data_IF_578459599148
#
_entry.id   IF_578459599148
#
_cell.length_a   1.000
_cell.length_b   1.000
_cell.length_c   1.000
_cell.angle_alpha   90.00
_cell.angle_beta   90.00
_cell.angle_gamma   90.00
#
_symmetry.space_group_name_H-M   'P 1'
#
loop_
_entity.id
_entity.type
_entity.pdbx_description
1 polymer ?
#
# COMPACT_ATOMS: atom_id res chain seq x y z
N UNK A 1 -31.82 36.09 -18.16
CA UNK A 1 -32.79 35.11 -17.45
C UNK A 1 -31.82 33.84 -18.13
N UNK A 2 -31.75 33.28 -16.86
CA UNK A 2 -30.63 31.76 -17.16
C UNK A 2 -31.79 30.85 -17.70
N UNK A 3 -31.38 30.23 -18.57
CA UNK A 3 -31.66 29.48 -19.72
C UNK A 3 -31.88 28.06 -18.85
N UNK A 4 -33.63 27.33 -19.45
CA UNK A 4 -33.31 25.80 -18.23
C UNK A 4 -32.26 24.50 -18.52
N UNK A 5 -32.04 24.97 -19.74
CA UNK A 5 -30.88 24.12 -20.35
C UNK A 5 -29.63 24.19 -18.85
N UNK A 6 -29.37 25.48 -18.63
CA UNK A 6 -28.06 25.77 -17.57
C UNK A 6 -28.53 25.36 -16.25
N UNK A 7 -29.49 25.14 -15.59
CA UNK A 7 -30.34 24.44 -14.55
C UNK A 7 -29.94 22.73 -14.95
N UNK A 8 -30.27 22.34 -16.25
CA UNK A 8 -30.45 20.86 -16.23
C UNK A 8 -28.88 20.60 -16.30
N UNK A 9 -27.58 21.39 -16.92
CA UNK A 9 -26.32 20.87 -17.00
C UNK A 9 -25.98 21.34 -15.58
N UNK A 10 -25.95 21.86 -15.00
CA UNK A 10 -25.94 22.21 -13.45
C UNK A 10 -25.63 20.89 -12.75
N UNK A 11 -27.20 20.54 -12.84
CA UNK A 11 -27.46 19.12 -12.33
C UNK A 11 -27.55 18.01 -12.65
N UNK A 12 -26.71 17.76 -13.92
CA UNK A 12 -26.46 16.59 -14.24
C UNK A 12 -25.04 16.65 -13.69
N UNK A 13 -23.86 17.97 -14.28
CA UNK A 13 -22.58 17.81 -13.42
C UNK A 13 -22.47 17.20 -11.85
N UNK A 14 -23.60 17.87 -10.79
CA UNK A 14 -23.50 17.77 -9.47
C UNK A 14 -23.95 16.28 -9.22
N UNK A 15 -24.89 15.73 -10.12
CA UNK A 15 -25.17 14.72 -10.01
C UNK A 15 -24.52 13.30 -10.36
N UNK A 16 -23.38 13.97 -11.13
CA UNK A 16 -22.28 13.09 -11.81
C UNK A 16 -21.25 13.22 -10.73
N UNK A 17 -20.60 14.51 -9.83
CA UNK A 17 -19.91 14.41 -8.87
C UNK A 17 -20.41 13.84 -7.47
N UNK A 18 -21.63 13.72 -7.61
CA UNK A 18 -21.64 13.11 -6.43
C UNK A 18 -22.01 11.87 -6.39
N UNK A 19 -22.00 11.24 -7.60
CA UNK A 19 -21.61 9.83 -7.84
C UNK A 19 -20.31 9.03 -7.92
N UNK A 20 -19.50 10.11 -8.37
CA UNK A 20 -18.41 9.63 -9.05
C UNK A 20 -17.06 9.76 -7.61
N UNK A 21 -17.48 10.85 -6.99
CA UNK A 21 -16.23 10.86 -5.75
C UNK A 21 -16.94 9.61 -4.63
N UNK A 22 -17.63 9.24 -4.68
CA UNK A 22 -17.78 8.08 -3.59
C UNK A 22 -17.29 6.99 -4.30
N UNK A 23 -17.42 6.59 -5.40
CA UNK A 23 -17.06 5.56 -6.47
C UNK A 23 -15.14 5.38 -6.49
N UNK A 24 -14.90 6.57 -6.41
CA UNK A 24 -13.51 6.99 -6.22
C UNK A 24 -13.10 6.85 -4.97
N UNK A 25 -12.98 7.19 -4.05
CA UNK A 25 -12.76 6.82 -3.01
C UNK A 25 -13.04 5.34 -2.54
N UNK A 26 -14.36 4.93 -2.84
CA UNK A 26 -14.33 3.42 -2.80
C UNK A 26 -13.10 2.80 -3.39
N UNK A 27 -12.67 2.83 -4.32
CA UNK A 27 -11.47 2.33 -5.52
C UNK A 27 -10.66 2.23 -4.64
N UNK A 28 -10.25 3.79 -3.96
CA UNK A 28 -8.75 4.20 -3.50
C UNK A 28 -8.82 2.94 -2.21
N UNK A 29 -9.81 3.29 -1.57
CA UNK A 29 -10.08 2.69 -0.07
C UNK A 29 -9.89 1.25 -0.25
N UNK A 30 -9.89 0.24 -1.12
CA UNK A 30 -10.30 -1.08 -1.99
C UNK A 30 -8.58 -1.30 -1.77
N UNK A 31 -7.31 -0.72 -2.19
CA UNK A 31 -6.06 -0.54 -2.05
C UNK A 31 -5.20 -0.86 -0.36
N UNK A 32 -5.93 0.35 0.66
CA UNK A 32 -5.52 0.00 2.04
C UNK A 32 -6.39 -1.57 2.61
N UNK A 33 -7.25 -1.57 2.33
CA UNK A 33 -8.71 -2.64 2.49
C UNK A 33 -7.75 -4.28 2.44
N UNK A 34 -7.29 -4.30 0.82
CA UNK A 34 -6.64 -5.45 0.34
C UNK A 34 -4.95 -5.77 1.83
N UNK A 35 -4.31 -4.66 1.56
CA UNK A 35 -3.16 -4.75 2.04
C UNK A 35 -3.51 -5.02 3.83
N UNK A 36 -4.34 -4.49 4.21
CA UNK A 36 -4.86 -5.06 5.55
C UNK A 36 -5.40 -6.27 6.08
N UNK A 37 -6.52 -6.76 5.03
CA UNK A 37 -6.55 -8.06 4.74
C UNK A 37 -5.73 -9.26 5.01
N UNK A 38 -4.46 -9.15 3.86
CA UNK A 38 -3.45 -10.20 3.88
C UNK A 38 -2.41 -9.68 5.62
N UNK A 39 -2.29 -8.22 6.23
CA UNK A 39 -1.55 -8.36 7.43
C UNK A 39 -2.42 -9.10 8.26
N UNK A 40 -3.34 -8.99 8.20
CA UNK A 40 -4.36 -9.85 9.41
C UNK A 40 -3.88 -11.56 9.00
N UNK A 41 -4.24 -11.62 7.94
CA UNK A 41 -3.79 -13.22 7.22
C UNK A 41 -2.34 -13.48 8.03
N UNK A 42 -1.33 -12.74 8.23
CA UNK A 42 -0.16 -12.88 8.68
C UNK A 42 -0.13 -12.67 10.57
N UNK A 43 -0.76 -11.85 10.64
CA UNK A 43 -0.94 -11.56 12.19
C UNK A 43 -1.68 -13.03 12.97
N UNK A 44 -2.64 -13.46 12.09
CA UNK A 44 -3.52 -14.81 12.85
C UNK A 44 -2.41 -16.03 12.76
N UNK A 45 -1.13 -16.18 11.95
CA UNK A 45 -0.24 -17.05 11.36
C UNK A 45 0.66 -16.43 12.39
N UNK A 46 1.22 -15.42 12.80
CA UNK A 46 2.39 -15.51 13.78
C UNK A 46 1.67 -15.64 15.26
N UNK A 47 0.54 -15.61 15.44
CA UNK A 47 -0.16 -16.38 16.82
C UNK A 47 -0.39 -17.23 16.86
N UNK A 48 -0.34 -18.73 15.56
CA UNK A 48 -0.21 -19.81 15.64
C UNK A 48 1.41 -20.39 16.08
N UNK A 49 2.14 -19.29 15.49
CA UNK A 49 3.72 -20.26 15.52
C UNK A 49 3.95 -20.09 16.84
N UNK A 50 3.64 -18.61 17.25
CA UNK A 50 3.83 -18.38 18.91
C UNK A 50 3.29 -19.25 20.01
N UNK A 51 1.70 -19.59 19.05
CA UNK A 51 1.42 -20.66 19.96
C UNK A 51 2.12 -22.43 20.07
N UNK A 52 2.87 -22.30 18.98
CA UNK A 52 3.75 -23.76 18.53
C UNK A 52 4.73 -23.76 19.47
N UNK A 53 5.08 -22.66 19.32
CA UNK A 53 6.41 -22.25 20.14
C UNK A 53 6.03 -22.57 22.10
N UNK A 54 4.59 -21.62 22.46
CA UNK A 54 5.10 -21.21 23.98
C UNK A 54 4.49 -23.28 24.13
N UNK A 55 3.81 -23.77 23.82
CA UNK A 55 3.05 -25.49 23.79
C UNK A 55 4.73 -26.24 24.38
N UNK A 56 5.15 -25.65 23.31
CA UNK A 56 6.74 -26.66 23.46
C UNK A 56 7.78 -26.05 24.66
N UNK A 57 7.75 -24.87 24.62
CA UNK A 57 8.49 -24.76 26.13
C UNK A 57 8.35 -25.04 27.28
N UNK A 58 6.96 -25.35 27.69
CA UNK A 58 6.21 -26.33 28.97
C UNK A 58 6.59 -27.94 28.95
N UNK A 59 6.63 -28.34 28.25
CA UNK A 59 6.87 -29.71 27.29
C UNK A 59 8.21 -30.15 27.39
N UNK A 60 9.01 -30.72 28.21
CA UNK A 60 10.38 -31.01 28.34
C UNK A 60 10.45 -32.12 26.90
N UNK A 61 11.95 -31.96 26.21
CA UNK A 61 12.10 -32.64 25.28
C UNK A 61 11.89 -32.34 23.94
N UNK A 62 12.29 -30.90 23.35
CA UNK A 62 12.98 -30.84 21.97
C UNK A 62 12.51 -31.38 20.84
N UNK A 63 11.79 -32.27 20.68
CA UNK A 63 11.80 -32.96 19.49
C UNK A 63 10.21 -32.66 18.92
N UNK A 64 9.85 -31.78 17.46
CA UNK A 64 8.50 -31.54 16.97
C UNK A 64 8.07 -33.35 16.86
N UNK A 65 7.15 -33.96 17.99
CA UNK A 65 6.81 -34.99 18.36
C UNK A 65 5.63 -35.59 17.18
N UNK A 66 5.52 -34.68 16.71
CA UNK A 66 3.91 -34.48 15.38
C UNK A 66 4.21 -34.30 14.03
N UNK A 67 4.30 -35.18 13.14
CA UNK A 67 4.24 -35.31 11.63
C UNK A 67 3.02 -34.33 11.34
N UNK A 68 1.69 -34.00 11.77
CA UNK A 68 0.76 -33.20 12.02
C UNK A 68 1.35 -31.38 11.73
N UNK A 69 1.94 -31.40 13.23
CA UNK A 69 2.70 -29.71 13.19
C UNK A 69 3.53 -29.27 12.26
N UNK A 70 4.29 -30.26 11.93
CA UNK A 70 5.10 -29.54 10.20
C UNK A 70 4.60 -29.51 9.38
N UNK A 71 3.35 -30.44 9.25
CA UNK A 71 2.68 -29.89 7.99
C UNK A 71 2.02 -29.33 7.96
N UNK A 72 1.52 -28.59 9.33
CA UNK A 72 0.48 -27.20 9.43
C UNK A 72 1.31 -25.82 9.56
N UNK A 73 3.06 -26.35 9.68
CA UNK A 73 3.78 -24.52 9.34
C UNK A 73 4.33 -25.07 8.11
N UNK A 74 4.08 -25.82 6.97
CA UNK A 74 4.44 -26.35 5.91
C UNK A 74 3.44 -25.09 5.07
N UNK A 75 2.21 -25.95 5.26
CA UNK A 75 0.67 -25.63 4.81
C UNK A 75 0.51 -24.00 5.19
N UNK A 76 1.27 -23.46 5.90
CA UNK A 76 0.71 -22.03 6.75
C UNK A 76 1.80 -21.80 5.79
N UNK A 77 3.05 -21.91 5.55
CA UNK A 77 3.87 -21.38 4.53
C UNK A 77 4.08 -20.57 3.35
N UNK A 78 3.42 -21.78 3.13
CA UNK A 78 3.11 -21.81 0.98
C UNK A 78 1.94 -21.31 0.81
N UNK A 79 1.05 -21.02 2.46
CA UNK A 79 -0.63 -20.12 1.94
C UNK A 79 0.16 -18.75 1.87
N UNK A 80 0.93 -18.08 2.95
CA UNK A 80 1.77 -16.86 2.77
C UNK A 80 2.01 -16.71 1.49
N UNK A 81 2.88 -17.66 0.81
CA UNK A 81 3.60 -17.33 -0.32
C UNK A 81 2.41 -17.10 -1.54
N UNK A 82 1.50 -18.43 -1.60
CA UNK A 82 0.48 -18.20 -2.44
C UNK A 82 -0.66 -17.17 -2.33
N UNK A 83 -0.72 -16.21 -1.29
CA UNK A 83 -1.40 -14.94 -0.79
C UNK A 83 -0.68 -13.87 -1.33
N UNK A 84 0.63 -14.06 -1.29
CA UNK A 84 1.27 -12.50 -1.47
C UNK A 84 1.16 -12.65 -3.32
N UNK A 85 1.35 -13.98 -3.92
CA UNK A 85 1.48 -14.18 -5.57
C UNK A 85 0.53 -13.82 -6.23
N UNK A 86 -0.91 -13.94 -5.22
CA UNK A 86 -1.97 -13.98 -5.73
C UNK A 86 -2.34 -12.10 -5.42
N UNK A 87 -2.04 -11.89 -4.51
CA UNK A 87 -1.62 -10.09 -3.80
C UNK A 87 -1.33 -9.47 -5.35
N UNK A 88 -0.13 -9.48 -5.25
CA UNK A 88 0.86 -9.06 -5.65
C UNK A 88 0.25 -9.07 -7.66
N UNK A 89 0.18 -9.92 -8.16
CA UNK A 89 -0.45 -9.97 -9.25
C UNK A 89 -2.03 -9.75 -9.50
N UNK A 90 -2.55 -9.11 -8.85
CA UNK A 90 -4.03 -8.72 -8.93
C UNK A 90 -3.84 -7.35 -8.75
N UNK A 91 -2.83 -7.02 -7.65
CA UNK A 91 -2.61 -5.37 -7.04
C UNK A 91 -1.71 -4.45 -7.80
N UNK A 92 -0.94 -5.35 -8.42
CA UNK A 92 0.66 -4.61 -9.33
C UNK A 92 -0.01 -3.84 -10.27
N UNK A 93 -0.88 -3.80 -11.05
CA UNK A 93 -1.31 -2.84 -11.98
C UNK A 93 -2.18 -1.58 -11.58
N UNK A 94 -3.47 -2.14 -10.53
CA UNK A 94 -4.40 -1.37 -10.04
C UNK A 94 -3.52 0.10 -8.99
N UNK A 95 -2.06 -0.75 -8.67
CA UNK A 95 -1.38 0.28 -7.77
C UNK A 95 -0.50 1.22 -8.47
N UNK A 96 -0.06 0.64 -9.54
CA UNK A 96 0.95 1.73 -10.67
C UNK A 96 0.20 2.96 -11.11
N UNK A 97 -1.38 2.74 -11.51
CA UNK A 97 -2.28 3.22 -12.32
C UNK A 97 -2.69 4.32 -11.01
N UNK A 98 -3.03 3.71 -9.70
CA UNK A 98 -3.28 4.65 -8.13
C UNK A 98 -2.14 5.50 -8.10
N UNK A 99 -1.21 5.09 -8.07
CA UNK A 99 0.26 6.24 -8.37
C UNK A 99 0.46 7.39 -9.41
N UNK A 100 -0.21 6.71 -10.58
CA UNK A 100 0.31 7.92 -11.81
C UNK A 100 -0.94 8.78 -11.69
N UNK A 101 -2.03 8.61 -11.28
CA UNK A 101 -3.20 9.56 -11.05
C UNK A 101 -2.27 10.73 -9.79
N UNK A 102 -2.51 9.80 -8.57
CA UNK A 102 -2.36 10.43 -7.47
C UNK A 102 -0.85 11.85 -7.81
N UNK A 103 -0.18 11.13 -8.73
CA UNK A 103 1.31 12.12 -8.73
C UNK A 103 0.81 13.50 -9.76
N UNK A 104 -0.08 13.06 -10.85
CA UNK A 104 -0.63 14.38 -11.28
C UNK A 104 -1.75 15.27 -10.01
N UNK A 105 -2.12 14.37 -9.76
CA UNK A 105 -3.30 14.94 -8.51
C UNK A 105 -2.79 16.04 -7.96
N UNK A 106 -2.03 15.76 -7.06
CA UNK A 106 -0.93 16.24 -6.15
C UNK A 106 -0.11 17.31 -6.80
N UNK A 107 0.24 17.54 -8.38
CA UNK A 107 0.55 18.64 -9.32
C UNK A 107 -0.09 19.11 -9.16
N UNK A 108 -1.23 18.98 -9.68
CA UNK A 108 -2.38 20.00 -10.41
C UNK A 108 -2.59 20.85 -9.05
N UNK A 109 -2.83 20.22 -7.84
CA UNK A 109 -3.84 20.97 -6.77
C UNK A 109 -2.78 22.04 -6.00
N UNK A 110 -1.10 21.35 -6.64
CA UNK A 110 -0.06 22.81 -5.83
C UNK A 110 -0.29 23.93 -6.68
N UNK A 111 -0.64 23.70 -8.01
CA UNK A 111 -0.54 24.63 -8.99
C UNK A 111 -2.17 25.73 -8.64
N UNK A 112 -3.01 24.74 -8.99
CA UNK A 112 -4.46 25.35 -8.50
C UNK A 112 -4.00 26.28 -7.47
N UNK A 113 -3.92 25.59 -6.33
CA UNK A 113 -3.81 26.74 -5.28
C UNK A 113 -3.11 27.54 -5.25
N UNK A 114 -1.33 27.69 -6.04
CA UNK A 114 -0.92 28.69 -5.76
C UNK A 114 -1.35 29.98 -6.70
N UNK A 115 -1.93 29.71 -7.80
CA UNK A 115 -3.44 30.42 -8.77
C UNK A 115 -4.16 31.16 -8.36
N UNK A 116 -4.85 30.28 -7.40
CA UNK A 116 -6.23 31.18 -6.64
C UNK A 116 -5.74 31.53 -5.38
N UNK A 117 -4.47 31.50 -4.44
CA UNK A 117 -3.84 32.32 -3.18
C UNK A 117 -4.33 33.82 -3.38
N UNK A 118 -5.02 34.27 -2.33
CA UNK A 118 -4.86 35.24 -2.20
C UNK A 118 -6.01 35.76 -3.37
N UNK A 119 -7.18 35.15 -4.14
CA UNK A 119 -8.00 35.76 -5.11
C UNK A 119 -9.57 35.23 -4.58
N UNK A 120 -9.40 33.94 -4.43
CA UNK A 120 -10.69 33.33 -3.78
C UNK A 120 -10.66 32.18 -2.20
N UNK A 121 -10.93 32.46 -1.32
CA UNK A 121 -10.58 32.07 -0.24
C UNK A 121 -11.10 30.72 -0.16
N UNK A 122 -12.26 30.58 -0.68
CA UNK A 122 -13.59 29.36 -0.80
C UNK A 122 -12.36 28.47 -1.52
N UNK A 123 -12.06 28.56 -2.22
CA UNK A 123 -11.46 27.55 -3.56
C UNK A 123 -9.88 27.77 -2.67
N UNK A 124 -9.06 28.24 -2.23
CA UNK A 124 -8.20 27.80 -1.91
C UNK A 124 -8.36 26.92 -0.73
N UNK A 125 -9.55 27.05 0.06
CA UNK A 125 -9.68 26.27 1.27
C UNK A 125 -10.00 24.90 0.86
N UNK A 126 -10.68 24.72 -0.14
CA UNK A 126 -11.27 23.79 -0.94
C UNK A 126 -10.05 23.01 -1.73
N UNK A 127 -8.68 23.63 -2.53
CA UNK A 127 -7.70 22.98 -2.86
C UNK A 127 -7.32 22.58 -1.85
N UNK A 128 -6.99 23.53 -0.29
CA UNK A 128 -5.80 22.67 0.32
C UNK A 128 -6.55 21.02 0.87
N UNK A 129 -7.69 21.28 1.37
CA UNK A 129 -8.37 20.26 2.20
C UNK A 129 -8.28 19.09 1.33
N UNK A 130 -8.64 18.78 -0.37
CA UNK A 130 -8.42 18.01 -1.18
C UNK A 130 -6.76 17.71 -1.09
N UNK A 131 -6.15 18.93 -0.99
CA UNK A 131 -4.41 17.97 -1.42
C UNK A 131 -3.88 17.47 0.15
N UNK A 132 -4.54 17.73 1.12
CA UNK A 132 -3.97 17.02 2.35
C UNK A 132 -5.36 15.59 1.95
N UNK A 133 -6.11 15.66 1.81
CA UNK A 133 -6.76 13.99 1.50
C UNK A 133 -6.14 13.20 0.71
N UNK A 134 -5.57 13.78 -0.13
CA UNK A 134 -5.01 13.29 -1.31
C UNK A 134 -3.79 12.19 -0.61
N UNK A 135 -2.46 13.23 0.08
CA UNK A 135 -1.86 12.99 0.80
C UNK A 135 -1.57 11.71 1.57
N UNK A 136 -2.99 11.98 2.37
CA UNK A 136 -2.94 11.05 3.74
C UNK A 136 -3.66 10.01 3.21
N UNK A 137 -4.58 9.34 2.15
CA UNK A 137 -4.85 8.89 1.95
C UNK A 137 -3.68 7.71 1.10
N UNK A 138 -2.82 8.32 0.52
CA UNK A 138 -1.67 7.79 -0.40
C UNK A 138 -0.34 7.04 0.74
N UNK A 139 -0.30 7.90 1.86
CA UNK A 139 0.50 7.72 3.13
C UNK A 139 0.19 6.62 3.51
N UNK A 140 -1.12 6.19 4.04
CA UNK A 140 -2.21 4.77 4.79
C UNK A 140 -2.41 4.34 3.44
N UNK A 141 -1.37 3.92 2.30
CA UNK A 141 -0.86 2.96 1.43
C UNK A 141 -0.01 2.47 1.46
N UNK A 142 1.32 3.10 1.76
CA UNK A 142 2.16 3.14 1.49
C UNK A 142 3.04 2.82 3.18
N UNK A 143 2.36 3.56 3.92
CA UNK A 143 2.35 2.79 5.45
C UNK A 143 2.00 1.46 5.34
N UNK A 144 0.74 1.13 4.78
CA UNK A 144 0.31 0.37 5.33
C UNK A 144 1.37 -1.18 4.31
N UNK A 145 1.79 -0.99 3.29
CA UNK A 145 2.80 -1.67 2.86
C UNK A 145 3.94 -2.15 3.36
N UNK A 146 4.63 -0.41 4.32
CA UNK A 146 5.51 -0.94 4.82
C UNK A 146 5.52 -1.81 6.33
N UNK A 147 4.40 -1.77 6.92
CA UNK A 147 3.96 -2.22 7.70
C UNK A 147 3.79 -4.19 7.35
N UNK A 148 2.90 -4.29 6.52
CA UNK A 148 3.07 -5.40 5.93
C UNK A 148 4.23 -6.20 5.73
N UNK A 149 5.53 -5.51 5.67
CA UNK A 149 6.85 -5.87 4.85
C UNK A 149 7.36 -6.40 6.31
N UNK A 150 7.78 -5.21 7.34
CA UNK A 150 7.76 -5.20 8.75
C UNK A 150 6.97 -6.73 9.41
N UNK A 151 5.64 -6.91 8.94
CA UNK A 151 5.10 -8.28 10.06
C UNK A 151 5.97 -9.64 9.39
N UNK A 152 6.37 -9.35 7.59
CA UNK A 152 6.98 -10.80 7.52
C UNK A 152 8.05 -10.46 7.79
N UNK A 153 8.90 -9.37 8.37
CA UNK A 153 10.40 -10.22 8.76
C UNK A 153 10.02 -10.30 10.03
N UNK A 154 9.38 -9.70 11.18
CA UNK A 154 9.07 -10.32 12.46
C UNK A 154 8.42 -11.48 12.65
N UNK A 155 7.53 -12.28 11.22
CA UNK A 155 7.10 -14.00 11.10
C UNK A 155 8.53 -14.90 10.90
N UNK A 156 9.74 -14.00 9.48
CA UNK A 156 10.43 -14.63 9.82
C UNK A 156 11.88 -15.33 10.72
N UNK A 157 11.93 -14.18 11.57
CA UNK A 157 12.82 -13.80 12.56
C UNK A 157 12.05 -14.66 13.16
N UNK A 158 10.57 -15.06 14.07
CA UNK A 158 10.05 -16.12 14.73
C UNK A 158 10.01 -17.49 14.38
N UNK A 159 9.87 -17.50 13.13
CA UNK A 159 10.07 -19.59 12.55
C UNK A 159 11.73 -19.33 12.57
N UNK A 160 12.70 -18.38 12.55
CA UNK A 160 14.01 -19.32 12.72
C UNK A 160 14.51 -18.98 14.08
N UNK A 161 13.88 -18.58 15.19
CA UNK A 161 13.89 -18.79 16.40
C UNK A 161 13.23 -20.53 17.01
N UNK A 162 12.65 -21.23 16.28
CA UNK A 162 12.10 -22.48 16.46
C UNK A 162 13.81 -23.09 16.80
N UNK A 163 13.50 -24.00 17.00
CA UNK A 163 14.37 -25.21 18.06
C UNK A 163 14.63 -26.37 16.47
N UNK A 164 14.82 -25.62 15.33
CA UNK A 164 14.59 -26.71 13.99
C UNK A 164 16.06 -27.28 13.98
N UNK A 165 17.19 -26.54 14.45
CA UNK A 165 18.09 -27.09 14.52
C UNK A 165 18.49 -28.66 15.64
N UNK A 166 17.48 -28.91 16.32
CA UNK A 166 17.49 -29.89 17.01
C UNK A 166 16.23 -30.96 16.30
N UNK A 167 16.28 -30.49 15.16
CA UNK A 167 14.82 -31.62 14.52
C UNK A 167 15.84 -32.77 13.51
N UNK A 168 15.51 -33.88 13.20
CA UNK A 168 16.08 -34.29 12.39
C UNK A 168 16.13 -34.08 10.94
N UNK A 169 17.08 -34.93 10.21
CA UNK A 169 17.39 -34.38 8.96
C UNK A 169 16.38 -33.90 7.85
N UNK A 170 15.47 -34.94 7.42
CA UNK A 170 14.48 -34.73 6.63
C UNK A 170 13.67 -33.14 7.25
N UNK A 171 13.46 -33.58 8.37
CA UNK A 171 13.25 -32.07 9.12
C UNK A 171 13.23 -30.97 8.95
N UNK A 172 14.83 -30.80 8.92
CA UNK A 172 15.60 -29.79 9.42
C UNK A 172 16.12 -28.91 7.81
N UNK A 173 15.69 -30.43 6.92
CA UNK A 173 15.67 -29.53 5.32
C UNK A 173 14.96 -28.76 4.97
N UNK A 174 13.31 -29.12 5.57
CA UNK A 174 11.80 -28.66 5.51
C UNK A 174 12.03 -27.31 6.04
N UNK A 175 12.95 -27.08 7.53
CA UNK A 175 12.63 -25.75 7.77
C UNK A 175 13.46 -24.67 7.13
N UNK A 176 14.59 -25.57 6.62
CA UNK A 176 15.95 -24.32 5.65
C UNK A 176 14.93 -23.76 4.57
N UNK A 177 14.16 -24.84 3.70
CA UNK A 177 13.26 -24.56 2.76
C UNK A 177 12.38 -23.11 2.74
N UNK A 178 11.48 -23.67 4.09
CA UNK A 178 10.78 -22.40 4.91
C UNK A 178 11.43 -21.23 5.15
N UNK A 179 12.55 -21.30 5.45
CA UNK A 179 13.29 -19.98 6.06
C UNK A 179 13.74 -19.08 4.64
N UNK A 180 14.57 -19.84 3.99
CA UNK A 180 14.75 -19.39 2.46
C UNK A 180 14.04 -18.55 1.89
N UNK A 181 12.82 -19.13 1.31
CA UNK A 181 11.33 -18.52 1.13
C UNK A 181 10.43 -17.21 2.13
N UNK A 182 10.57 -17.56 3.52
CA UNK A 182 10.49 -16.23 4.29
C UNK A 182 11.16 -15.37 4.25
N UNK A 183 12.24 -15.14 4.15
CA UNK A 183 13.43 -14.63 3.81
C UNK A 183 13.13 -13.67 2.53
N UNK A 184 12.29 -13.82 1.54
CA UNK A 184 11.73 -13.71 0.55
C UNK A 184 10.94 -12.28 1.21
N UNK A 185 10.96 -11.00 0.60
CA UNK A 185 10.47 -9.79 1.29
C UNK A 185 9.26 -9.82 0.45
N UNK A 186 8.05 -10.06 1.71
CA UNK A 186 6.80 -9.53 1.14
C UNK A 186 6.43 -8.12 0.58
N UNK A 187 7.20 -7.75 -0.45
CA UNK A 187 6.93 -6.04 -1.07
C UNK A 187 5.55 -6.64 -2.11
N UNK A 188 4.73 -5.15 -1.99
CA UNK A 188 3.83 -5.09 -3.35
C UNK A 188 4.76 -4.47 -4.20
N UNK A 189 4.99 -5.43 -5.52
CA UNK A 189 5.97 -5.22 -6.62
C UNK A 189 5.48 -4.71 -7.77
N UNK A 190 4.99 -3.92 -9.12
CA UNK A 190 4.76 -4.17 -10.16
C UNK A 190 5.82 -4.43 -10.48
N UNK A 191 5.72 -5.43 -11.49
CA UNK A 191 7.15 -6.34 -12.50
C UNK A 191 8.06 -6.04 -11.95
N UNK A 192 8.62 -6.23 -10.78
CA UNK A 192 9.88 -5.76 -10.62
C UNK A 192 10.64 -4.62 -10.67
N UNK A 193 10.02 -3.59 -11.37
CA UNK A 193 9.35 -2.29 -11.91
C UNK A 193 9.82 -0.99 -10.31
N UNK A 194 8.52 -1.16 -9.82
CA UNK A 194 8.51 -0.53 -8.47
C UNK A 194 7.77 -0.93 -7.14
N UNK A 195 8.70 -0.68 -5.76
CA UNK A 195 8.12 -1.28 -4.96
C UNK A 195 7.54 -0.32 -4.51
N UNK A 196 6.23 -0.51 -3.53
CA UNK A 196 5.55 -0.05 -2.75
C UNK A 196 6.24 0.28 -1.20
N UNK A 197 7.31 0.91 -1.13
CA UNK A 197 7.66 1.53 0.61
C UNK A 197 7.52 2.74 0.88
N UNK A 198 7.67 3.37 1.97
CA UNK A 198 8.10 5.03 2.42
C UNK A 198 8.85 5.71 1.35
N UNK A 199 9.92 5.04 1.05
CA UNK A 199 10.93 5.34 -0.03
C UNK A 199 10.19 6.17 -1.13
N UNK A 200 9.75 4.94 -1.66
CA UNK A 200 8.74 5.70 -3.11
C UNK A 200 7.91 6.57 -2.76
N UNK A 201 7.32 6.58 -1.33
CA UNK A 201 5.92 7.64 -1.53
C UNK A 201 7.10 8.90 -1.01
N UNK A 202 8.10 9.15 -0.61
CA UNK A 202 9.07 10.02 -0.63
C UNK A 202 9.24 10.60 -2.45
N UNK A 203 9.58 9.10 -2.92
CA UNK A 203 10.02 9.85 -4.37
C UNK A 203 8.84 10.49 -5.11
N UNK A 204 7.82 9.76 -5.00
CA UNK A 204 6.33 10.45 -5.32
C UNK A 204 6.28 11.61 -5.16
N UNK A 205 6.60 12.46 -4.03
CA UNK A 205 6.31 13.74 -3.35
C UNK A 205 7.06 14.76 -4.21
N UNK A 206 8.79 14.25 -4.05
CA UNK A 206 9.57 14.78 -5.00
C UNK A 206 9.33 15.03 -6.23
N UNK A 207 8.89 13.91 -6.96
CA UNK A 207 8.62 14.23 -8.37
C UNK A 207 7.24 15.13 -8.44
N UNK A 208 6.50 14.93 -7.70
CA UNK A 208 5.05 15.92 -7.92
C UNK A 208 6.00 17.34 -7.52
N UNK A 209 6.60 17.73 -7.13
CA UNK A 209 6.83 18.82 -6.74
C UNK A 209 8.01 19.40 -7.89
N UNK A 210 8.78 18.88 -8.51
CA UNK A 210 9.86 18.84 -9.40
C UNK A 210 8.68 19.01 -10.88
N UNK A 211 7.90 18.51 -11.19
CA UNK A 211 6.38 18.69 -12.38
C UNK A 211 5.71 20.20 -11.48
N UNK A 212 5.53 20.49 -10.86
CA UNK A 212 4.67 22.14 -10.04
C UNK A 212 5.79 22.74 -10.53
N UNK A 213 7.44 22.77 -9.89
CA UNK A 213 7.88 24.15 -10.59
C UNK A 213 8.55 23.95 -11.65
N UNK A 214 8.33 23.12 -12.90
CA UNK A 214 8.43 23.18 -14.32
C UNK A 214 6.93 23.89 -14.50
N UNK A 215 5.96 23.67 -14.29
CA UNK A 215 4.53 24.02 -14.63
C UNK A 215 4.71 25.56 -13.99
N UNK A 216 5.26 25.49 -13.01
CA UNK A 216 5.08 27.57 -12.26
C UNK A 216 6.41 28.00 -13.30
N UNK A 217 7.32 27.29 -13.63
CA UNK A 217 8.74 28.67 -14.36
C UNK A 217 8.00 28.41 -16.32
N UNK A 218 7.12 27.32 -16.73
CA UNK A 218 6.60 28.14 -17.78
C UNK A 218 5.86 28.79 -18.08
N UNK A 219 4.78 29.07 -16.48
CA UNK A 219 3.59 29.92 -16.97
C UNK A 219 4.35 31.15 -16.25
N UNK A 220 5.35 31.52 -15.72
CA UNK A 220 5.87 32.44 -15.40
C UNK A 220 6.69 33.16 -16.89
N UNK A 221 7.28 32.18 -17.38
CA UNK A 221 7.75 33.28 -18.79
C UNK A 221 7.07 32.93 -19.95
N UNK A 222 5.50 32.54 -20.05
CA UNK A 222 4.33 33.03 -20.53
C UNK A 222 3.68 34.24 -21.16
N UNK A 223 3.92 34.82 -19.06
CA UNK A 223 3.13 35.65 -18.55
C UNK A 223 4.40 36.97 -19.02
N UNK A 224 5.81 36.97 -18.48
CA UNK A 224 6.79 37.86 -19.29
C UNK A 224 6.62 38.21 -20.94
N UNK A 225 6.83 36.78 -21.79
CA UNK A 225 6.37 37.22 -23.08
C UNK A 225 5.36 37.88 -23.69
N UNK A 226 4.22 37.91 -22.64
CA UNK A 226 2.58 38.54 -23.00
C UNK A 226 2.75 40.14 -22.47
N UNK A 227 3.37 40.77 -21.56
CA UNK A 227 3.27 41.70 -20.76
C UNK A 227 4.42 43.01 -21.55
#
# INVERSE_FOLDING_TARGET
RRDTKHYLIILFCALWFLSAAPAAVAFNSLLPYRVSVVTSGLKVLQGRVRELRDTKEGGGVGLMSSSWDLRDIIRIHQQIIRLNGKMNKSLSAPIFIYRAITNFAVCFLMFLINQVLGKDTLLTFLAFTFLIMTISIALVVFCGSEYLQSKNDELTYEIYDLPWYRQPPPVRKIFVMVLAEANRPLTVTWKALFTINLQSFMQMLNTAYSYYTLMKSVHKGDVDLRG
#
